data_IF_600466720518
#
_entry.id   IF_600466720518
#
_cell.length_a   1.000
_cell.length_b   1.000
_cell.length_c   1.000
_cell.angle_alpha   90.00
_cell.angle_beta   90.00
_cell.angle_gamma   90.00
#
_symmetry.space_group_name_H-M   'P 1'
#
loop_
_entity.id
_entity.type
_entity.pdbx_description
1 polymer ?
#
# COMPACT_ATOMS: atom_id res chain seq x y z
N UNK A 1 26.18 18.28 3.50
CA UNK A 1 25.27 17.12 3.97
C UNK A 1 26.33 15.92 4.32
N UNK A 2 26.99 15.63 5.22
CA UNK A 2 28.31 14.67 5.63
C UNK A 2 28.14 13.53 4.28
N UNK A 3 27.00 12.47 4.43
CA UNK A 3 26.99 11.83 3.95
C UNK A 3 26.37 11.93 2.50
N UNK A 4 26.42 12.96 1.77
CA UNK A 4 26.15 13.28 0.12
C UNK A 4 27.58 14.22 -0.67
N UNK A 5 28.48 14.72 0.33
CA UNK A 5 30.04 14.75 -0.23
C UNK A 5 30.91 13.58 -0.62
N UNK A 6 30.44 12.05 0.08
CA UNK A 6 31.28 11.26 -0.04
C UNK A 6 30.74 10.60 -1.87
N UNK A 7 31.63 10.09 -2.51
CA UNK A 7 31.24 9.16 -3.66
C UNK A 7 30.66 7.71 -3.57
N UNK A 8 29.91 7.27 -3.29
CA UNK A 8 29.29 6.05 -2.61
C UNK A 8 29.24 4.77 -3.84
N UNK A 9 30.38 3.95 -3.93
CA UNK A 9 30.39 2.81 -4.59
C UNK A 9 28.76 1.90 -5.22
N UNK A 10 28.42 1.88 -3.72
CA UNK A 10 26.89 1.22 -4.02
C UNK A 10 26.23 1.43 -3.31
N UNK A 11 25.33 2.02 -3.66
CA UNK A 11 23.69 2.28 -2.47
C UNK A 11 23.19 1.38 -2.81
N UNK A 12 22.40 0.47 -1.47
CA UNK A 12 21.74 -0.78 -0.79
C UNK A 12 20.89 -0.46 -0.04
N UNK A 13 19.42 -0.39 -0.82
CA UNK A 13 18.02 0.12 -0.10
C UNK A 13 17.48 -1.07 0.31
N UNK A 14 17.24 -1.11 1.33
CA UNK A 14 16.37 -2.64 1.83
C UNK A 14 14.72 -2.04 2.35
N UNK A 15 13.99 -3.41 1.72
CA UNK A 15 12.83 -2.17 1.92
C UNK A 15 12.33 -1.56 1.05
N UNK A 16 12.67 -1.47 -0.06
CA UNK A 16 12.32 -0.78 -1.60
C UNK A 16 11.32 -0.54 -1.41
N UNK A 17 9.81 -0.79 -0.92
CA UNK A 17 9.10 0.07 -0.83
C UNK A 17 8.78 1.24 -0.18
N UNK A 18 9.43 1.94 0.41
CA UNK A 18 9.68 3.12 0.87
C UNK A 18 9.95 4.16 -0.04
N UNK A 19 10.28 3.61 -1.41
CA UNK A 19 10.81 4.59 -2.32
C UNK A 19 9.57 4.59 -3.74
N UNK A 20 8.47 3.66 -3.35
CA UNK A 20 7.36 4.28 -3.98
C UNK A 20 7.21 5.71 -4.43
N UNK A 21 7.59 6.46 -4.06
CA UNK A 21 6.92 7.93 -4.21
C UNK A 21 7.99 8.87 -4.71
N UNK A 22 7.90 9.33 -5.81
CA UNK A 22 9.28 10.22 -5.98
C UNK A 22 9.49 11.59 -5.49
N UNK A 23 7.82 12.34 -5.08
CA UNK A 23 8.10 13.18 -4.64
C UNK A 23 7.85 13.34 -2.87
N UNK A 24 8.80 11.50 -2.51
CA UNK A 24 9.01 11.96 -0.68
C UNK A 24 10.32 11.99 -0.38
N UNK A 25 10.23 12.95 0.55
CA UNK A 25 11.99 12.89 0.88
C UNK A 25 13.02 12.17 0.67
N UNK A 26 12.69 10.87 1.28
CA UNK A 26 13.80 9.87 1.67
C UNK A 26 14.00 10.14 -0.52
N UNK A 27 13.18 9.44 -1.30
CA UNK A 27 13.33 9.63 -2.52
C UNK A 27 13.97 10.65 -2.98
N UNK A 28 14.01 11.70 -2.71
CA UNK A 28 15.00 13.35 -3.07
C UNK A 28 16.54 13.07 -2.78
N UNK A 29 16.18 13.07 -1.72
CA UNK A 29 17.08 12.71 -0.44
C UNK A 29 18.46 11.38 -1.01
N UNK A 30 17.79 10.43 -1.48
CA UNK A 30 18.90 9.53 -2.01
C UNK A 30 19.12 9.94 -3.41
N UNK A 31 18.49 10.13 -3.81
CA UNK A 31 18.68 10.46 -5.79
C UNK A 31 19.47 11.39 -5.19
N UNK A 32 19.91 12.42 -4.55
CA UNK A 32 21.16 13.42 -4.79
C UNK A 32 22.74 12.59 -4.83
N UNK A 33 22.67 11.36 -4.39
CA UNK A 33 23.43 10.58 -3.95
C UNK A 33 24.46 10.16 -4.61
N UNK A 34 25.95 10.60 -4.75
CA UNK A 34 26.17 10.10 -5.92
C UNK A 34 27.03 8.45 -6.14
N UNK A 35 26.80 7.83 -6.37
CA UNK A 35 26.06 6.41 -6.36
C UNK A 35 26.92 6.04 -7.94
N UNK A 36 27.69 4.68 -8.20
CA UNK A 36 27.98 4.01 -9.15
C UNK A 36 27.00 2.93 -9.49
N UNK A 37 26.58 2.16 -8.54
CA UNK A 37 25.29 0.95 -8.42
C UNK A 37 24.44 1.15 -7.47
N UNK A 38 23.24 1.12 -7.69
CA UNK A 38 22.14 0.95 -6.39
C UNK A 38 21.69 -0.38 -6.78
N UNK A 39 20.89 -0.98 -5.66
CA UNK A 39 20.83 -2.04 -5.55
C UNK A 39 19.23 -2.03 -4.35
N UNK A 40 18.06 -2.75 -4.80
CA UNK A 40 16.85 -1.97 -4.00
C UNK A 40 16.08 -3.57 -4.07
N UNK A 41 16.25 -4.15 -2.59
CA UNK A 41 15.58 -5.32 -2.01
C UNK A 41 14.25 -5.36 -1.58
N UNK A 42 13.35 -5.72 -1.30
CA UNK A 42 11.89 -5.60 -0.95
C UNK A 42 11.68 -7.03 -1.06
N UNK A 43 10.76 -7.29 -0.53
CA UNK A 43 10.06 -8.52 0.00
C UNK A 43 8.12 -8.42 -0.77
N UNK A 44 7.76 -7.29 -0.97
CA UNK A 44 6.77 -7.10 -1.35
C UNK A 44 7.16 -6.39 -2.98
N UNK A 45 7.42 -6.63 -3.74
CA UNK A 45 7.60 -6.22 -4.86
C UNK A 45 6.74 -4.65 -5.69
N UNK A 46 5.76 -4.94 -5.80
CA UNK A 46 4.96 -4.12 -6.40
C UNK A 46 3.11 -4.20 -5.59
N UNK A 47 2.70 -3.02 -4.85
CA UNK A 47 1.38 -3.23 -4.29
C UNK A 47 0.33 -2.93 -5.30
N UNK A 48 0.53 -1.59 -5.98
CA UNK A 48 -0.90 -1.03 -6.56
C UNK A 48 -0.71 -0.11 -7.76
N UNK A 49 0.62 0.55 -8.44
CA UNK A 49 0.32 1.58 -9.29
C UNK A 49 1.26 1.45 -9.97
N UNK A 50 1.63 1.73 -11.51
CA UNK A 50 2.50 1.87 -12.78
C UNK A 50 2.96 2.67 -11.87
N UNK A 51 2.50 3.98 -11.33
CA UNK A 51 3.46 5.26 -10.84
C UNK A 51 4.61 4.66 -9.98
N UNK A 52 3.82 3.80 -8.84
CA UNK A 52 4.84 2.86 -8.04
C UNK A 52 6.42 2.11 -8.72
N UNK A 53 5.58 1.49 -9.51
CA UNK A 53 6.71 0.80 -10.31
C UNK A 53 7.83 1.38 -11.12
N UNK A 54 7.50 2.52 -11.31
CA UNK A 54 8.02 3.84 -12.37
C UNK A 54 9.19 4.31 -11.53
N UNK A 55 8.68 4.44 -10.59
CA UNK A 55 9.85 5.15 -9.18
C UNK A 55 10.44 4.42 -8.90
N UNK A 56 10.53 3.05 -8.88
CA UNK A 56 11.72 2.47 -8.26
C UNK A 56 12.56 2.37 -9.64
N UNK A 57 11.65 1.50 -10.68
CA UNK A 57 13.11 1.23 -11.58
C UNK A 57 13.38 2.98 -12.70
N UNK A 58 13.03 3.76 -12.29
CA UNK A 58 13.68 5.60 -12.34
C UNK A 58 14.57 5.68 -11.20
N UNK A 59 14.55 5.53 -9.91
CA UNK A 59 16.02 5.28 -9.43
C UNK A 59 16.79 4.49 -9.50
N UNK A 60 16.80 3.34 -9.90
CA UNK A 60 17.99 2.76 -10.15
C UNK A 60 18.24 2.81 -11.37
N UNK A 61 17.51 2.99 -12.91
CA UNK A 61 18.32 3.67 -14.14
C UNK A 61 17.23 4.65 -14.26
N UNK A 62 17.97 5.91 -13.92
CA UNK A 62 17.24 7.42 -14.34
C UNK A 62 17.28 7.56 -15.79
N UNK A 63 18.64 6.83 -16.71
CA UNK A 63 18.79 7.45 -17.92
C UNK A 63 18.13 6.73 -18.98
N UNK A 64 17.55 5.24 -18.48
CA UNK A 64 16.46 4.84 -19.27
C UNK A 64 15.35 5.04 -19.21
N UNK A 65 14.72 5.99 -18.27
CA UNK A 65 13.31 6.05 -17.96
C UNK A 65 13.16 7.27 -17.00
N UNK A 66 13.23 8.25 -18.00
CA UNK A 66 13.61 9.92 -17.91
C UNK A 66 12.48 10.42 -16.86
N UNK A 67 11.44 9.90 -17.68
CA UNK A 67 10.12 10.95 -17.48
C UNK A 67 9.42 10.15 -16.85
N UNK A 68 7.95 10.33 -16.02
CA UNK A 68 7.03 9.59 -15.81
C UNK A 68 5.94 9.61 -17.05
N UNK A 69 5.97 10.82 -17.63
CA UNK A 69 5.16 11.29 -18.73
C UNK A 69 5.44 10.12 -20.03
N UNK A 70 6.80 10.46 -20.71
CA UNK A 70 6.79 9.64 -21.76
C UNK A 70 6.66 8.00 -21.23
N UNK A 71 6.68 7.65 -19.64
CA UNK A 71 6.49 5.98 -19.81
C UNK A 71 5.04 5.68 -19.55
N UNK A 72 4.20 6.71 -19.04
CA UNK A 72 2.55 6.35 -19.09
C UNK A 72 2.07 6.91 -20.50
N UNK A 73 2.64 7.61 -21.04
CA UNK A 73 2.32 7.21 -22.72
C UNK A 73 2.43 6.28 -23.69
N UNK A 74 3.93 5.94 -23.26
CA UNK A 74 3.90 4.31 -23.54
C UNK A 74 3.14 3.09 -22.93
N UNK A 75 2.66 3.21 -21.74
CA UNK A 75 1.99 2.41 -21.01
C UNK A 75 0.82 2.55 -20.68
N UNK A 76 0.00 3.64 -21.53
CA UNK A 76 -1.79 3.96 -21.52
C UNK A 76 -3.13 2.94 -21.70
N UNK A 77 -2.53 1.87 -22.48
CA UNK A 77 -3.22 1.04 -22.22
C UNK A 77 -3.54 -0.07 -21.40
N UNK A 78 -2.08 0.27 -20.07
CA UNK A 78 -2.78 -0.49 -19.05
C UNK A 78 -3.59 0.26 -18.02
N UNK A 79 -3.73 1.44 -18.72
CA UNK A 79 -4.92 2.27 -17.25
C UNK A 79 -5.95 2.28 -18.05
N UNK A 80 -6.37 1.45 -19.84
CA UNK A 80 -7.69 1.05 -20.39
C UNK A 80 -7.99 -0.08 -20.12
N UNK A 81 -7.10 -1.13 -19.21
CA UNK A 81 -7.54 -2.20 -19.16
C UNK A 81 -6.80 -3.69 -19.63
N UNK A 82 -5.97 -3.36 -20.73
CA UNK A 82 -5.39 -4.07 -21.79
C UNK A 82 -3.93 -4.41 -20.98
N UNK A 83 -4.49 -5.86 -20.72
CA UNK A 83 -3.02 -6.23 -20.11
C UNK A 83 -1.81 -7.09 -20.76
N UNK A 84 -1.70 -6.70 -22.27
CA UNK A 84 -0.94 -7.32 -22.97
C UNK A 84 0.26 -6.11 -23.23
N UNK A 85 0.33 -5.30 -22.58
CA UNK A 85 1.33 -4.19 -22.46
C UNK A 85 1.78 -4.09 -21.73
N UNK A 86 1.28 -4.89 -19.97
CA UNK A 86 2.18 -5.36 -18.99
C UNK A 86 2.99 -6.35 -19.54
N UNK A 87 3.11 -7.65 -20.23
CA UNK A 87 3.62 -8.63 -20.69
C UNK A 87 4.75 -8.16 -21.09
N UNK A 88 4.44 -7.29 -22.20
CA UNK A 88 5.84 -6.28 -22.75
C UNK A 88 7.03 -5.49 -21.44
N UNK A 89 6.02 -5.04 -20.59
CA UNK A 89 6.84 -3.97 -19.57
C UNK A 89 7.70 -5.50 -18.81
N UNK A 90 7.04 -6.16 -18.47
CA UNK A 90 7.65 -7.78 -17.19
C UNK A 90 9.11 -7.94 -18.41
N UNK A 91 8.88 -8.29 -19.36
CA UNK A 91 9.87 -8.68 -20.58
C UNK A 91 11.16 -7.79 -20.42
N UNK A 92 10.88 -6.50 -20.22
CA UNK A 92 11.55 -5.43 -20.39
C UNK A 92 12.61 -5.45 -19.43
N UNK A 93 11.48 -5.99 -17.78
CA UNK A 93 11.93 -5.62 -16.45
C UNK A 93 12.98 -7.02 -16.35
N UNK A 94 12.32 -8.24 -16.84
CA UNK A 94 12.90 -9.33 -16.52
C UNK A 94 14.39 -9.58 -15.76
N UNK A 95 15.23 -8.50 -16.55
CA UNK A 95 17.12 -8.91 -16.21
C UNK A 95 17.11 -7.76 -15.41
N UNK A 96 16.57 -7.06 -14.78
CA UNK A 96 16.62 -6.22 -13.96
C UNK A 96 15.98 -6.64 -11.98
N UNK A 97 15.27 -7.36 -12.45
CA UNK A 97 14.54 -7.73 -11.81
C UNK A 97 14.66 -9.29 -10.92
N UNK A 98 15.49 -9.95 -10.08
CA UNK A 98 14.58 -10.82 -9.62
C UNK A 98 13.69 -11.23 -8.59
N UNK A 99 12.97 -11.72 -8.57
CA UNK A 99 11.97 -12.61 -8.14
C UNK A 99 11.45 -13.81 -7.65
N UNK A 100 11.94 -15.03 -6.45
CA UNK A 100 11.63 -16.21 -6.57
C UNK A 100 10.55 -16.08 -5.39
N UNK A 101 9.87 -17.13 -5.77
CA UNK A 101 8.34 -17.33 -4.91
C UNK A 101 9.01 -18.34 -3.61
N UNK A 102 8.83 -18.73 -2.58
CA UNK A 102 9.10 -19.51 -1.21
C UNK A 102 8.98 -20.93 -1.89
N UNK A 103 7.92 -21.49 -2.36
CA UNK A 103 7.28 -22.58 -3.00
C UNK A 103 8.53 -23.12 -4.02
N UNK A 104 9.01 -22.12 -4.99
CA UNK A 104 9.81 -22.94 -6.15
C UNK A 104 11.78 -22.61 -4.97
N UNK A 105 11.23 -22.35 -4.33
CA UNK A 105 13.16 -22.67 -3.64
C UNK A 105 13.06 -23.35 -2.49
N UNK A 106 11.74 -23.35 -1.55
CA UNK A 106 12.54 -24.19 -0.27
C UNK A 106 10.81 -25.19 -0.58
N UNK A 107 11.26 -26.54 -1.02
CA UNK A 107 10.49 -27.46 -0.88
C UNK A 107 10.09 -28.59 0.41
N UNK A 108 10.78 -28.09 1.29
CA UNK A 108 10.73 -28.78 2.68
C UNK A 108 9.32 -28.05 3.37
N UNK A 109 9.55 -26.85 3.27
CA UNK A 109 8.26 -26.12 4.21
C UNK A 109 6.71 -26.62 3.40
N UNK A 110 5.44 -26.71 4.59
CA UNK A 110 4.31 -27.13 4.38
C UNK A 110 3.52 -25.98 3.29
N UNK A 111 2.83 -26.19 3.19
CA UNK A 111 1.88 -25.32 2.02
C UNK A 111 1.13 -24.43 3.47
N UNK A 112 0.97 -23.42 3.01
CA UNK A 112 0.66 -22.53 3.95
C UNK A 112 -1.27 -22.40 3.53
N UNK A 113 -1.94 -22.52 4.49
CA UNK A 113 -3.26 -23.35 4.38
C UNK A 113 -3.98 -21.90 5.05
N UNK A 114 -4.76 -21.42 4.69
CA UNK A 114 -5.54 -20.10 4.78
C UNK A 114 -7.24 -19.92 4.96
N UNK A 115 -7.84 -20.02 6.12
CA UNK A 115 -8.81 -19.96 6.63
C UNK A 115 -9.78 -18.79 6.68
N UNK A 116 -10.61 -18.16 6.25
CA UNK A 116 -11.33 -17.32 6.35
C UNK A 116 -12.71 -17.81 6.81
N UNK A 117 -12.48 -17.16 8.19
CA UNK A 117 -13.51 -17.33 9.34
C UNK A 117 -14.38 -16.25 9.26
N UNK A 118 -15.54 -16.16 8.62
CA UNK A 118 -16.95 -15.51 8.44
C UNK A 118 -17.09 -15.28 10.59
N UNK A 119 -17.74 -14.05 11.10
CA UNK A 119 -18.46 -13.88 12.10
C UNK A 119 -19.07 -13.31 12.37
N UNK A 120 -20.37 -13.34 12.95
CA UNK A 120 -21.58 -12.64 12.65
C UNK A 120 -21.04 -11.38 14.13
N UNK A 121 -21.71 -10.18 14.30
CA UNK A 121 -21.20 -8.96 15.01
C UNK A 121 -21.97 -9.12 16.20
N UNK A 122 -21.85 -9.33 17.40
CA UNK A 122 -22.51 -9.45 18.95
C UNK A 122 -23.71 -8.43 18.70
N UNK A 123 -24.75 -8.48 19.54
CA UNK A 123 -25.66 -7.56 19.55
C UNK A 123 -25.12 -6.65 20.18
N UNK A 124 -24.27 -6.35 20.87
CA UNK A 124 -23.85 -4.74 21.29
C UNK A 124 -22.50 -3.90 20.54
N UNK A 125 -22.65 -4.74 19.74
CA UNK A 125 -21.72 -4.33 18.37
C UNK A 125 -22.76 -4.09 17.56
N UNK A 126 -23.56 -4.66 16.75
CA UNK A 126 -24.85 -4.36 16.49
C UNK A 126 -25.38 -2.82 16.87
N UNK A 127 -25.11 -2.65 17.69
CA UNK A 127 -26.21 -1.19 18.65
C UNK A 127 -25.32 -0.28 18.41
N UNK A 128 -23.71 -0.79 18.62
CA UNK A 128 -23.14 0.39 18.22
C UNK A 128 -23.01 0.84 17.15
N UNK A 129 -23.15 -0.12 15.86
CA UNK A 129 -23.04 -0.07 14.63
C UNK A 129 -23.76 1.03 14.03
N UNK A 130 -24.98 0.54 14.63
CA UNK A 130 -26.65 1.28 14.12
C UNK A 130 -26.32 2.48 14.63
N UNK A 131 -25.66 3.00 15.43
CA UNK A 131 -25.34 4.24 16.25
C UNK A 131 -24.53 4.97 15.18
N UNK A 132 -23.25 4.75 14.91
CA UNK A 132 -22.37 5.05 14.48
C UNK A 132 -22.90 5.67 13.15
N UNK A 133 -23.84 4.57 12.33
CA UNK A 133 -24.46 5.23 11.41
C UNK A 133 -25.31 6.40 11.17
N UNK A 134 -26.34 5.96 12.32
CA UNK A 134 -27.61 7.65 12.40
C UNK A 134 -26.88 8.43 12.70
N UNK A 135 -25.76 8.40 13.20
CA UNK A 135 -25.45 9.62 13.86
C UNK A 135 -24.51 10.64 12.85
N UNK A 136 -23.88 9.30 12.22
CA UNK A 136 -23.24 10.30 10.48
C UNK A 136 -24.09 10.02 9.06
N UNK A 137 -25.21 10.48 9.48
CA UNK A 137 -26.54 9.95 8.30
C UNK A 137 -26.22 10.96 7.26
N UNK A 138 -26.49 11.75 8.10
CA UNK A 138 -26.06 13.16 6.73
C UNK A 138 -25.16 13.19 6.01
N UNK A 139 -23.57 12.79 6.33
CA UNK A 139 -23.20 12.86 5.67
C UNK A 139 -22.43 11.64 4.79
N UNK A 140 -23.27 10.57 5.29
CA UNK A 140 -23.14 9.44 4.16
C UNK A 140 -24.19 9.92 3.49
N UNK A 141 -25.10 10.50 3.51
CA UNK A 141 -26.36 10.89 2.36
C UNK A 141 -26.06 11.61 1.08
N UNK A 142 -25.12 12.12 1.84
CA UNK A 142 -24.07 13.34 0.58
C UNK A 142 -23.13 12.89 -0.40
N UNK A 143 -23.34 11.77 -0.56
CA UNK A 143 -22.21 10.33 -1.12
C UNK A 143 -21.01 11.05 -1.47
N UNK A 144 -20.46 10.91 -2.61
CA UNK A 144 -18.74 11.65 -3.44
C UNK A 144 -18.87 12.72 -3.27
N UNK A 145 -20.36 13.91 -3.07
CA UNK A 145 -20.31 15.55 -3.03
C UNK A 145 -19.87 15.39 -1.40
N UNK A 146 -19.58 14.69 -0.67
CA UNK A 146 -19.52 15.17 0.66
C UNK A 146 -17.94 15.22 1.43
N UNK A 147 -17.13 15.84 2.48
CA UNK A 147 -16.49 15.48 2.40
C UNK A 147 -16.02 14.21 3.04
N UNK A 148 -14.52 13.70 1.79
CA UNK A 148 -13.74 12.49 2.30
C UNK A 148 -13.04 12.45 2.82
N UNK A 149 -12.70 13.19 3.63
CA UNK A 149 -11.93 12.98 5.13
C UNK A 149 -13.16 12.86 6.18
N UNK A 150 -14.55 13.01 6.12
CA UNK A 150 -15.20 12.68 7.04
C UNK A 150 -15.76 11.70 6.79
N UNK A 151 -15.81 10.89 5.62
CA UNK A 151 -16.56 9.63 5.68
C UNK A 151 -15.40 8.48 5.47
N UNK A 152 -13.69 8.47 5.86
CA UNK A 152 -13.01 8.11 5.70
C UNK A 152 -12.63 8.06 7.55
N UNK A 153 -13.70 9.02 8.06
CA UNK A 153 -13.62 8.82 9.56
C UNK A 153 -14.33 7.94 10.10
N UNK A 154 -16.03 7.65 9.62
CA UNK A 154 -16.99 6.94 9.73
C UNK A 154 -16.11 6.04 9.48
N UNK A 155 -15.99 5.18 8.43
CA UNK A 155 -15.51 3.68 8.00
C UNK A 155 -14.37 3.67 8.85
N UNK A 156 -13.55 4.19 9.21
CA UNK A 156 -12.40 4.21 10.52
C UNK A 156 -13.24 3.42 11.90
N UNK A 157 -14.36 4.49 12.40
CA UNK A 157 -15.22 3.95 13.49
C UNK A 157 -16.31 3.16 13.06
N UNK A 158 -16.75 2.70 12.18
CA UNK A 158 -17.03 1.58 11.96
C UNK A 158 -16.25 0.06 11.91
N UNK A 159 -14.99 0.09 11.17
CA UNK A 159 -13.65 -0.57 11.41
C UNK A 159 -13.73 -0.86 13.03
N UNK A 160 -13.31 -0.21 14.06
CA UNK A 160 -12.94 -0.12 15.32
C UNK A 160 -14.24 -0.83 16.04
N UNK A 161 -15.44 -0.88 15.47
CA UNK A 161 -16.85 -1.53 15.96
C UNK A 161 -16.75 -2.39 15.80
N UNK A 162 -16.27 -3.07 14.48
CA UNK A 162 -16.32 -4.71 14.11
C UNK A 162 -14.93 -5.33 15.02
N UNK A 163 -13.80 -4.51 15.10
CA UNK A 163 -13.14 -4.79 15.97
C UNK A 163 -13.11 -5.87 16.95
N UNK A 164 -13.76 -4.88 18.19
CA UNK A 164 -14.05 -4.40 19.38
C UNK A 164 -14.94 -3.23 20.14
N UNK A 165 -16.28 -3.28 20.51
CA UNK A 165 -16.55 -2.29 21.09
C UNK A 165 -16.29 -1.30 22.08
N UNK A 166 -15.34 -1.63 23.23
CA UNK A 166 -14.48 -0.60 23.73
C UNK A 166 -13.73 0.35 23.03
N UNK A 167 -13.09 -0.23 21.56
CA UNK A 167 -12.05 0.69 20.91
C UNK A 167 -13.32 2.03 20.02
N UNK A 168 -14.49 2.17 20.33
CA UNK A 168 -15.42 3.20 20.17
C UNK A 168 -15.71 3.77 21.32
N UNK A 169 -15.75 2.98 22.54
CA UNK A 169 -16.26 3.65 23.63
C UNK A 169 -15.88 4.38 24.47
N UNK A 170 -16.46 5.60 24.74
CA UNK A 170 -16.09 6.63 25.98
C UNK A 170 -16.53 6.40 27.42
N UNK A 171 -15.18 6.78 27.96
CA UNK A 171 -15.51 6.29 29.39
C UNK A 171 -17.14 6.25 29.97
N UNK A 172 -17.47 7.32 29.69
CA UNK A 172 -18.70 8.12 29.98
C UNK A 172 -20.27 7.01 29.71
N UNK A 173 -20.03 6.36 28.88
CA UNK A 173 -21.46 5.32 27.97
C UNK A 173 -21.47 4.54 29.17
N UNK A 174 -23.20 4.19 29.40
CA UNK A 174 -23.23 3.42 29.98
C UNK A 174 -22.94 1.63 29.72
N UNK A 175 -22.87 1.03 30.55
CA UNK A 175 -22.70 -0.54 30.14
C UNK A 175 -23.81 -0.94 29.95
N UNK A 176 -23.13 -1.74 28.15
CA UNK A 176 -24.03 -2.45 27.99
C UNK A 176 -23.61 -3.75 28.06
N UNK A 177 -24.66 -4.47 28.78
CA UNK A 177 -23.53 -6.05 29.42
C UNK A 177 -23.82 -6.79 27.80
N UNK A 178 -22.88 -7.42 27.38
CA UNK A 178 -23.01 -8.88 26.81
C UNK A 178 -23.33 -10.00 27.36
N UNK A 179 -24.72 -10.36 26.57
CA UNK A 179 -24.95 -11.68 27.12
C UNK A 179 -24.21 -12.79 26.86
N UNK A 180 -23.12 -12.57 26.75
CA UNK A 180 -21.98 -13.58 26.24
C UNK A 180 -20.78 -13.44 26.58
N UNK A 181 -20.59 -12.56 27.83
CA UNK A 181 -19.49 -12.66 28.34
C UNK A 181 -20.40 -13.16 30.01
#
# INVERSE_FOLDING_TARGET
>A
DFLGDVSWAVLVVDEAHRLKNDDSLLYKTLNMFHTNHRLLVTGTPLQNSLKELWSLIHFIMKDKFPSWEEFEEEHKAYHEGDTSNLSSLHQQLEPYLLRRIKKDVEKSLPSKVEQILRVEMSSVQKQYYRWILTRNYKALSKGVKGSITGFINVLMELKKCCNHVYIVRTPDTPEVKDPLQ
#
